data_IF_175914458189
#
_entry.id   IF_175914458189
#
_cell.length_a   1.000
_cell.length_b   1.000
_cell.length_c   1.000
_cell.angle_alpha   90.00
_cell.angle_beta   90.00
_cell.angle_gamma   90.00
#
_symmetry.space_group_name_H-M   'P 1'
#
loop_
_entity.id
_entity.type
_entity.pdbx_description
1 polymer ?
2 non-polymer ?
3 non-polymer ?
4 non-polymer ?
5 water ?
#
# COMPACT_ATOMS: atom_id res chain seq x y z
N UNK A 8 -4.65 4.97 -27.20
CA UNK A 8 -3.23 4.93 -26.89
C UNK A 8 -2.95 5.45 -25.47
N UNK A 9 -2.10 6.45 -25.38
CA UNK A 9 -1.75 7.06 -24.11
C UNK A 9 -2.84 8.03 -23.65
N UNK A 10 -3.76 8.34 -24.55
CA UNK A 10 -4.83 9.29 -24.27
C UNK A 10 -5.77 8.78 -23.19
N UNK A 11 -5.96 7.46 -23.14
CA UNK A 11 -6.84 6.85 -22.15
C UNK A 11 -6.26 6.99 -20.74
N UNK A 12 -4.94 6.94 -20.64
CA UNK A 12 -4.26 7.09 -19.36
C UNK A 12 -4.36 8.53 -18.86
N UNK A 13 -4.14 9.48 -19.76
CA UNK A 13 -4.21 10.90 -19.41
C UNK A 13 -5.63 11.29 -19.00
N UNK A 14 -6.61 10.67 -19.64
CA UNK A 14 -8.00 10.86 -19.24
C UNK A 14 -8.21 10.26 -17.85
N UNK A 15 -7.58 9.12 -17.62
CA UNK A 15 -7.65 8.45 -16.33
C UNK A 15 -7.14 9.33 -15.21
N UNK A 16 -5.98 9.95 -15.41
CA UNK A 16 -5.40 10.85 -14.42
C UNK A 16 -6.33 12.04 -14.16
N UNK A 17 -6.91 12.56 -15.24
CA UNK A 17 -7.81 13.71 -15.15
C UNK A 17 -9.06 13.38 -14.35
N UNK A 18 -9.65 12.22 -14.64
CA UNK A 18 -10.85 11.77 -13.92
C UNK A 18 -10.57 11.63 -12.42
N UNK A 19 -9.44 11.00 -12.08
CA UNK A 19 -9.07 10.82 -10.69
C UNK A 19 -8.88 12.18 -9.99
N UNK A 20 -8.26 13.12 -10.69
CA UNK A 20 -8.09 14.46 -10.14
C UNK A 20 -9.44 15.16 -9.97
N UNK A 21 -10.30 15.01 -10.97
CA UNK A 21 -11.61 15.64 -10.95
C UNK A 21 -12.48 15.16 -9.80
N UNK A 22 -12.47 13.87 -9.56
CA UNK A 22 -13.23 13.27 -8.46
C UNK A 22 -12.79 13.86 -7.13
N UNK A 23 -11.48 14.03 -6.96
CA UNK A 23 -10.93 14.62 -5.74
C UNK A 23 -11.39 16.07 -5.57
N UNK A 24 -11.40 16.82 -6.67
CA UNK A 24 -11.85 18.20 -6.63
C UNK A 24 -13.35 18.25 -6.33
N UNK A 25 -14.11 17.32 -6.90
CA UNK A 25 -15.54 17.25 -6.66
C UNK A 25 -15.86 16.92 -5.20
N UNK A 26 -14.96 16.19 -4.54
CA UNK A 26 -15.18 15.79 -3.16
C UNK A 26 -14.48 16.71 -2.17
N UNK A 27 -13.88 17.78 -2.69
CA UNK A 27 -13.13 18.70 -1.84
C UNK A 27 -13.99 19.40 -0.81
N UNK A 28 -13.40 19.67 0.36
CA UNK A 28 -14.08 20.41 1.41
C UNK A 28 -14.21 21.86 1.02
N UNK A 29 -13.29 22.34 0.20
CA UNK A 29 -13.33 23.69 -0.35
C UNK A 29 -12.38 23.85 -1.53
N UNK A 30 -12.94 23.82 -2.74
CA UNK A 30 -12.16 23.89 -3.97
C UNK A 30 -11.43 25.22 -4.12
N UNK A 31 -12.03 26.29 -3.60
CA UNK A 31 -11.45 27.63 -3.71
C UNK A 31 -10.30 27.81 -2.72
N UNK A 32 -10.10 26.83 -1.85
CA UNK A 32 -9.02 26.87 -0.89
C UNK A 32 -7.86 25.98 -1.34
N UNK A 33 -8.05 25.29 -2.46
CA UNK A 33 -7.02 24.40 -3.00
C UNK A 33 -5.79 25.20 -3.43
N UNK A 34 -4.64 24.87 -2.84
CA UNK A 34 -3.38 25.51 -3.19
C UNK A 34 -2.79 24.87 -4.45
N UNK A 35 -2.75 25.65 -5.53
CA UNK A 35 -2.31 25.13 -6.82
C UNK A 35 -0.84 24.74 -6.82
N UNK A 36 -0.03 25.42 -6.01
CA UNK A 36 1.38 25.08 -5.89
C UNK A 36 1.54 23.72 -5.22
N UNK A 37 0.77 23.50 -4.16
CA UNK A 37 0.83 22.27 -3.40
C UNK A 37 0.38 21.07 -4.22
N UNK A 38 -0.83 21.12 -4.75
CA UNK A 38 -1.39 19.99 -5.50
C UNK A 38 -0.79 19.88 -6.90
N UNK A 39 -0.28 20.98 -7.42
CA UNK A 39 0.37 20.97 -8.72
C UNK A 39 1.74 20.31 -8.65
N UNK A 40 2.51 20.68 -7.65
CA UNK A 40 3.83 20.11 -7.45
C UNK A 40 3.77 18.67 -7.00
N UNK A 41 2.75 18.34 -6.20
CA UNK A 41 2.59 16.98 -5.69
C UNK A 41 2.37 15.99 -6.83
N UNK A 42 1.48 16.36 -7.75
CA UNK A 42 1.25 15.55 -8.95
C UNK A 42 2.50 15.52 -9.81
N UNK A 43 3.18 16.66 -9.90
CA UNK A 43 4.40 16.78 -10.70
C UNK A 43 5.48 15.84 -10.16
N UNK A 44 5.66 15.82 -8.85
CA UNK A 44 6.64 14.95 -8.22
C UNK A 44 6.29 13.47 -8.43
N UNK A 45 5.04 13.11 -8.18
CA UNK A 45 4.60 11.72 -8.34
C UNK A 45 4.73 11.27 -9.79
N UNK A 46 4.40 12.17 -10.71
CA UNK A 46 4.51 11.87 -12.14
C UNK A 46 5.96 11.76 -12.56
N UNK A 47 6.79 12.70 -12.12
CA UNK A 47 8.20 12.73 -12.47
C UNK A 47 8.95 11.57 -11.84
N UNK A 48 8.57 11.23 -10.61
CA UNK A 48 9.18 10.11 -9.91
C UNK A 48 8.90 8.83 -10.69
N UNK A 49 7.67 8.70 -11.17
CA UNK A 49 7.29 7.56 -12.00
C UNK A 49 8.07 7.53 -13.29
N UNK A 50 8.15 8.69 -13.95
CA UNK A 50 8.90 8.80 -15.20
C UNK A 50 10.35 8.44 -15.00
N UNK A 51 10.95 8.95 -13.93
CA UNK A 51 12.36 8.75 -13.65
C UNK A 51 12.73 7.28 -13.48
N UNK A 52 11.98 6.55 -12.65
CA UNK A 52 12.37 5.20 -12.26
C UNK A 52 11.74 4.11 -13.13
N UNK A 53 10.76 4.46 -13.95
CA UNK A 53 10.11 3.48 -14.80
C UNK A 53 10.40 3.68 -16.29
N UNK A 54 10.85 4.87 -16.66
CA UNK A 54 11.09 5.18 -18.07
C UNK A 54 12.56 5.54 -18.32
N UNK A 55 13.03 6.58 -17.63
CA UNK A 55 14.40 7.05 -17.75
C UNK A 55 15.40 5.95 -17.32
N UNK A 56 16.33 5.58 -18.22
CA UNK A 56 17.30 4.51 -18.02
C UNK A 56 18.03 4.54 -16.68
N UNK A 57 18.57 5.70 -16.32
CA UNK A 57 19.33 5.82 -15.06
C UNK A 57 18.46 5.53 -13.85
N UNK A 58 17.26 6.09 -13.84
CA UNK A 58 16.33 5.89 -12.74
C UNK A 58 15.86 4.44 -12.67
N UNK A 59 15.72 3.81 -13.83
CA UNK A 59 15.36 2.40 -13.89
C UNK A 59 16.44 1.52 -13.27
N UNK A 60 17.70 1.93 -13.46
CA UNK A 60 18.82 1.17 -12.92
C UNK A 60 18.96 1.38 -11.41
N UNK A 61 18.64 2.58 -10.95
CA UNK A 61 18.65 2.89 -9.52
C UNK A 61 17.55 2.11 -8.80
N UNK A 62 16.40 1.98 -9.45
CA UNK A 62 15.28 1.22 -8.90
C UNK A 62 15.64 -0.27 -8.87
N UNK A 63 16.27 -0.74 -9.94
CA UNK A 63 16.68 -2.14 -10.03
C UNK A 63 17.74 -2.47 -8.98
N UNK A 64 18.65 -1.53 -8.77
CA UNK A 64 19.71 -1.72 -7.78
C UNK A 64 19.16 -1.75 -6.37
N UNK A 65 18.18 -0.90 -6.11
CA UNK A 65 17.55 -0.84 -4.79
C UNK A 65 16.72 -2.09 -4.53
N UNK A 66 16.03 -2.56 -5.56
CA UNK A 66 15.16 -3.73 -5.44
C UNK A 66 15.95 -5.01 -5.20
N UNK A 67 17.11 -5.13 -5.85
CA UNK A 67 17.96 -6.30 -5.68
C UNK A 67 18.57 -6.34 -4.28
N UNK A 68 18.87 -5.17 -3.73
CA UNK A 68 19.35 -5.07 -2.36
C UNK A 68 18.27 -5.53 -1.40
N UNK A 69 17.04 -5.10 -1.65
CA UNK A 69 15.88 -5.53 -0.87
C UNK A 69 15.69 -7.04 -1.00
N UNK A 70 15.91 -7.56 -2.20
CA UNK A 70 15.80 -8.99 -2.46
C UNK A 70 16.85 -9.78 -1.70
N UNK A 71 18.04 -9.20 -1.55
CA UNK A 71 19.14 -9.86 -0.83
C UNK A 71 18.89 -9.89 0.67
N UNK A 72 18.34 -8.79 1.19
CA UNK A 72 18.02 -8.70 2.62
C UNK A 72 16.98 -9.74 3.00
N UNK A 73 16.00 -9.94 2.12
CA UNK A 73 14.95 -10.94 2.34
C UNK A 73 15.54 -12.35 2.42
N UNK A 74 16.47 -12.66 1.52
CA UNK A 74 17.14 -13.96 1.52
C UNK A 74 17.97 -14.17 2.78
N UNK A 75 18.61 -13.09 3.24
CA UNK A 75 19.38 -13.12 4.48
C UNK A 75 18.46 -13.43 5.66
N UNK A 76 17.30 -12.77 5.68
CA UNK A 76 16.34 -12.97 6.75
C UNK A 76 15.74 -14.37 6.75
N UNK A 77 15.77 -15.01 5.59
CA UNK A 77 15.21 -16.36 5.45
C UNK A 77 16.07 -17.43 6.11
N UNK A 78 17.29 -17.06 6.50
CA UNK A 78 18.15 -17.97 7.25
C UNK A 78 17.56 -18.25 8.62
N UNK A 79 16.95 -17.22 9.23
CA UNK A 79 16.33 -17.37 10.53
C UNK A 79 15.10 -18.26 10.41
N UNK A 80 14.37 -18.08 9.31
CA UNK A 80 13.19 -18.87 9.03
C UNK A 80 13.56 -20.32 8.78
N UNK A 81 14.66 -20.52 8.05
CA UNK A 81 15.15 -21.85 7.72
C UNK A 81 15.57 -22.60 8.98
N UNK A 82 16.10 -21.87 9.96
CA UNK A 82 16.51 -22.48 11.21
C UNK A 82 15.32 -23.03 12.00
N UNK A 83 14.22 -22.26 12.01
CA UNK A 83 13.07 -22.62 12.83
C UNK A 83 12.23 -23.74 12.22
N UNK A 84 12.09 -23.74 10.90
CA UNK A 84 11.16 -24.67 10.25
C UNK A 84 11.86 -25.71 9.36
N UNK A 85 13.19 -25.64 9.30
CA UNK A 85 13.99 -26.65 8.64
C UNK A 85 13.55 -27.14 7.28
N UNK A 86 13.25 -28.43 7.19
CA UNK A 86 12.89 -29.05 5.93
C UNK A 86 11.56 -28.62 5.37
N UNK A 87 10.72 -28.01 6.21
CA UNK A 87 9.40 -27.57 5.77
C UNK A 87 9.49 -26.33 4.87
N UNK A 88 10.66 -25.70 4.85
CA UNK A 88 10.88 -24.59 3.92
C UNK A 88 12.05 -24.89 2.99
N UNK A 89 12.31 -26.18 2.75
CA UNK A 89 13.38 -26.59 1.83
C UNK A 89 12.81 -26.98 0.48
N UNK A 90 13.71 -27.33 -0.45
CA UNK A 90 13.32 -27.71 -1.79
C UNK A 90 12.63 -29.06 -1.87
N UNK A 91 12.82 -29.87 -0.84
CA UNK A 91 12.20 -31.20 -0.77
C UNK A 91 10.68 -31.10 -0.74
N UNK A 92 10.18 -30.01 -0.19
CA UNK A 92 8.73 -29.77 -0.10
C UNK A 92 8.07 -29.75 -1.48
N UNK A 93 8.78 -29.21 -2.46
CA UNK A 93 8.24 -29.12 -3.82
C UNK A 93 8.28 -30.48 -4.51
N UNK A 94 9.16 -31.37 -4.05
CA UNK A 94 9.23 -32.71 -4.60
C UNK A 94 8.11 -33.59 -4.06
N UNK A 95 7.75 -33.37 -2.80
CA UNK A 95 6.74 -34.19 -2.14
C UNK A 95 5.33 -33.68 -2.39
N UNK A 96 5.14 -32.37 -2.27
CA UNK A 96 3.79 -31.80 -2.35
C UNK A 96 3.55 -31.01 -3.63
N UNK A 97 4.57 -30.91 -4.47
CA UNK A 97 4.45 -30.15 -5.70
C UNK A 97 4.29 -28.66 -5.43
N UNK A 98 3.23 -28.08 -5.99
CA UNK A 98 2.95 -26.67 -5.77
C UNK A 98 2.55 -26.39 -4.34
N UNK A 99 1.95 -27.39 -3.69
CA UNK A 99 1.52 -27.26 -2.31
C UNK A 99 2.68 -27.35 -1.32
N UNK A 100 3.89 -27.45 -1.84
CA UNK A 100 5.08 -27.50 -1.01
C UNK A 100 5.43 -26.13 -0.46
N UNK A 101 4.90 -25.10 -1.10
CA UNK A 101 5.09 -23.73 -0.64
C UNK A 101 4.11 -23.41 0.49
N UNK A 102 4.59 -23.52 1.73
CA UNK A 102 3.74 -23.28 2.89
C UNK A 102 3.75 -21.80 3.26
N UNK A 103 2.65 -21.12 2.96
CA UNK A 103 2.56 -19.67 3.16
C UNK A 103 2.89 -19.26 4.59
N UNK A 104 2.39 -20.00 5.56
CA UNK A 104 2.59 -19.68 6.97
C UNK A 104 4.07 -19.62 7.34
N UNK A 105 4.88 -20.45 6.70
CA UNK A 105 6.30 -20.54 7.04
C UNK A 105 7.18 -19.77 6.06
N UNK A 106 6.68 -19.54 4.86
CA UNK A 106 7.46 -18.85 3.83
C UNK A 106 7.32 -17.34 3.92
N UNK A 107 6.09 -16.86 4.06
CA UNK A 107 5.81 -15.42 3.97
C UNK A 107 5.74 -14.71 5.32
N UNK A 108 4.93 -15.23 6.23
CA UNK A 108 4.72 -14.58 7.53
C UNK A 108 5.97 -14.34 8.38
N UNK A 109 6.92 -15.30 8.43
CA UNK A 109 8.14 -15.00 9.21
C UNK A 109 8.96 -13.82 8.69
N UNK A 110 8.75 -13.44 7.44
CA UNK A 110 9.49 -12.31 6.87
C UNK A 110 9.04 -11.00 7.53
N UNK A 111 7.79 -10.98 7.98
CA UNK A 111 7.26 -9.80 8.68
C UNK A 111 8.00 -9.60 10.00
N UNK A 112 8.42 -10.70 10.61
CA UNK A 112 9.12 -10.64 11.88
C UNK A 112 10.54 -10.11 11.71
N UNK A 113 11.25 -10.64 10.72
CA UNK A 113 12.62 -10.24 10.46
C UNK A 113 12.72 -8.78 10.04
N UNK A 114 11.82 -8.35 9.16
CA UNK A 114 11.88 -6.99 8.66
C UNK A 114 11.48 -5.95 9.71
N UNK A 115 10.54 -6.32 10.58
CA UNK A 115 10.15 -5.44 11.67
C UNK A 115 11.31 -5.22 12.63
N UNK A 116 12.09 -6.27 12.86
CA UNK A 116 13.26 -6.18 13.71
C UNK A 116 14.33 -5.31 13.05
N UNK A 117 14.47 -5.47 11.74
CA UNK A 117 15.46 -4.70 10.98
C UNK A 117 15.15 -3.22 10.98
N UNK A 118 13.88 -2.88 10.73
CA UNK A 118 13.45 -1.49 10.72
C UNK A 118 13.67 -0.84 12.08
N UNK A 119 13.41 -1.60 13.14
CA UNK A 119 13.62 -1.12 14.49
C UNK A 119 15.10 -0.84 14.75
N UNK A 120 15.96 -1.68 14.19
CA UNK A 120 17.41 -1.48 14.29
C UNK A 120 17.83 -0.22 13.55
N UNK A 121 17.29 -0.03 12.35
CA UNK A 121 17.64 1.13 11.53
C UNK A 121 17.12 2.43 12.16
N UNK A 122 16.10 2.33 12.99
CA UNK A 122 15.60 3.48 13.73
C UNK A 122 16.52 3.82 14.90
N UNK A 123 16.98 2.79 15.60
CA UNK A 123 17.89 2.99 16.74
C UNK A 123 19.20 3.61 16.27
N UNK A 124 19.64 3.22 15.09
CA UNK A 124 20.91 3.68 14.54
C UNK A 124 20.79 5.09 13.96
N UNK A 125 19.56 5.51 13.68
CA UNK A 125 19.32 6.84 13.15
C UNK A 125 19.31 6.89 11.63
N UNK A 126 19.42 5.73 11.00
CA UNK A 126 19.45 5.66 9.55
C UNK A 126 18.11 6.05 8.94
N UNK A 127 17.02 5.55 9.55
CA UNK A 127 15.68 5.86 9.07
C UNK A 127 15.37 7.35 9.20
N UNK A 128 15.60 7.92 10.38
CA UNK A 128 15.35 9.33 10.63
C UNK A 128 16.11 10.21 9.64
N UNK A 129 17.32 9.77 9.28
CA UNK A 129 18.15 10.50 8.34
C UNK A 129 17.50 10.57 6.96
N UNK A 130 17.05 9.43 6.46
CA UNK A 130 16.40 9.37 5.14
C UNK A 130 15.08 10.14 5.14
N UNK A 131 14.28 9.94 6.17
CA UNK A 131 12.98 10.61 6.30
C UNK A 131 13.13 12.12 6.38
N UNK A 132 14.16 12.59 7.06
CA UNK A 132 14.41 14.01 7.22
C UNK A 132 14.71 14.66 5.87
N UNK A 133 15.42 13.95 5.01
CA UNK A 133 15.77 14.44 3.70
C UNK A 133 14.58 14.44 2.76
N UNK A 134 13.88 13.30 2.68
CA UNK A 134 12.71 13.16 1.82
C UNK A 134 11.59 14.07 2.26
N UNK A 135 11.33 14.09 3.57
CA UNK A 135 10.28 14.93 4.12
C UNK A 135 10.58 16.41 3.96
N UNK A 136 11.85 16.76 4.05
CA UNK A 136 12.28 18.14 3.90
C UNK A 136 12.12 18.63 2.48
N UNK A 137 12.43 17.78 1.52
CA UNK A 137 12.30 18.12 0.12
C UNK A 137 10.85 18.31 -0.29
N UNK A 138 9.95 17.57 0.35
CA UNK A 138 8.53 17.66 0.06
C UNK A 138 7.95 18.99 0.52
N UNK A 139 8.28 19.42 1.73
CA UNK A 139 7.70 20.65 2.27
C UNK A 139 8.26 21.89 1.59
N UNK A 140 9.49 21.83 1.11
CA UNK A 140 10.10 22.96 0.42
C UNK A 140 9.45 23.18 -0.94
N UNK A 141 9.08 22.08 -1.59
CA UNK A 141 8.51 22.13 -2.93
C UNK A 141 7.01 22.35 -2.91
N UNK A 142 6.33 21.80 -1.91
CA UNK A 142 4.87 21.82 -1.88
C UNK A 142 4.30 22.87 -0.94
N UNK A 143 5.11 23.32 0.02
CA UNK A 143 4.66 24.29 0.99
C UNK A 143 3.85 23.65 2.10
N UNK A 144 3.83 22.32 2.11
CA UNK A 144 3.16 21.57 3.18
C UNK A 144 3.92 21.76 4.49
N UNK A 145 3.26 21.52 5.62
CA UNK A 145 3.88 21.74 6.92
C UNK A 145 4.98 20.71 7.19
N UNK A 146 5.83 21.03 8.16
CA UNK A 146 6.96 20.19 8.52
C UNK A 146 6.54 18.80 8.97
N UNK A 147 5.58 18.74 9.89
CA UNK A 147 5.16 17.48 10.48
C UNK A 147 4.51 16.53 9.47
N UNK A 148 3.59 17.04 8.66
CA UNK A 148 2.86 16.20 7.73
C UNK A 148 3.74 15.71 6.58
N UNK A 149 4.79 16.47 6.27
CA UNK A 149 5.73 16.08 5.23
C UNK A 149 6.60 14.91 5.69
N UNK A 150 7.00 14.95 6.96
CA UNK A 150 7.82 13.88 7.53
C UNK A 150 7.01 12.58 7.65
N UNK A 151 5.75 12.72 8.05
CA UNK A 151 4.87 11.56 8.17
C UNK A 151 4.63 10.90 6.82
N UNK A 152 4.53 11.71 5.77
CA UNK A 152 4.34 11.20 4.42
C UNK A 152 5.57 10.44 3.95
N UNK A 153 6.75 10.96 4.26
CA UNK A 153 8.01 10.32 3.87
C UNK A 153 8.26 9.06 4.70
N UNK A 154 7.91 9.11 5.97
CA UNK A 154 8.09 7.94 6.85
C UNK A 154 7.21 6.78 6.39
N UNK A 155 6.05 7.10 5.84
CA UNK A 155 5.10 6.10 5.38
C UNK A 155 5.61 5.27 4.19
N UNK A 156 6.68 5.74 3.57
CA UNK A 156 7.31 4.98 2.48
C UNK A 156 7.86 3.66 3.03
N UNK A 157 8.36 3.70 4.26
CA UNK A 157 9.07 2.56 4.82
C UNK A 157 8.29 1.82 5.92
N UNK A 158 7.47 2.55 6.68
CA UNK A 158 6.72 1.93 7.77
C UNK A 158 5.21 2.12 7.64
N UNK A 159 4.47 1.47 8.53
CA UNK A 159 3.01 1.45 8.46
C UNK A 159 2.32 2.70 8.95
N UNK A 160 1.02 2.77 8.68
CA UNK A 160 0.20 3.94 8.94
C UNK A 160 0.15 4.37 10.41
N UNK A 161 0.40 3.43 11.31
CA UNK A 161 0.36 3.74 12.73
C UNK A 161 1.74 4.07 13.28
N UNK A 162 2.78 3.63 12.57
CA UNK A 162 4.15 3.84 13.02
C UNK A 162 4.74 5.13 12.45
N UNK A 163 4.33 5.49 11.24
CA UNK A 163 4.84 6.69 10.57
C UNK A 163 4.62 8.01 11.34
N UNK A 164 3.45 8.20 11.97
CA UNK A 164 3.28 9.48 12.67
C UNK A 164 4.14 9.60 13.94
N UNK A 165 4.78 8.52 14.36
CA UNK A 165 5.57 8.53 15.59
C UNK A 165 6.77 9.47 15.48
N UNK A 166 7.25 9.71 14.27
CA UNK A 166 8.38 10.61 14.06
C UNK A 166 8.01 12.07 14.35
N UNK A 167 6.71 12.36 14.40
CA UNK A 167 6.22 13.69 14.73
C UNK A 167 5.15 13.62 15.81
N UNK A 168 5.30 12.67 16.72
CA UNK A 168 4.35 12.40 17.79
C UNK A 168 3.89 13.63 18.60
N UNK A 169 4.83 14.48 19.05
CA UNK A 169 4.34 15.58 19.91
C UNK A 169 3.57 16.67 19.17
N UNK A 170 3.63 16.68 17.84
CA UNK A 170 2.97 17.72 17.05
C UNK A 170 1.57 17.31 16.62
N UNK A 171 1.27 16.02 16.74
CA UNK A 171 -0.02 15.47 16.32
C UNK A 171 -1.26 16.06 17.03
N UNK A 172 -1.23 16.19 18.38
CA UNK A 172 -2.46 16.67 19.03
C UNK A 172 -2.90 18.07 18.60
N UNK A 173 -1.96 18.92 18.19
CA UNK A 173 -2.29 20.29 17.82
C UNK A 173 -2.27 20.50 16.31
N UNK A 174 -2.29 19.41 15.56
CA UNK A 174 -2.34 19.49 14.10
C UNK A 174 -3.67 20.08 13.63
N UNK A 175 -3.62 20.84 12.53
CA UNK A 175 -4.84 21.31 11.90
C UNK A 175 -5.59 20.12 11.32
N UNK A 176 -6.87 20.29 11.03
CA UNK A 176 -7.68 19.22 10.48
C UNK A 176 -7.12 18.74 9.15
N UNK A 177 -6.57 19.68 8.37
CA UNK A 177 -5.95 19.36 7.10
C UNK A 177 -4.66 18.55 7.30
N UNK A 178 -3.92 18.88 8.34
CA UNK A 178 -2.70 18.14 8.67
C UNK A 178 -3.03 16.71 9.10
N UNK A 179 -3.98 16.58 10.01
CA UNK A 179 -4.41 15.28 10.50
C UNK A 179 -4.92 14.41 9.36
N UNK A 180 -5.64 15.03 8.43
CA UNK A 180 -6.18 14.32 7.27
C UNK A 180 -5.06 13.81 6.37
N UNK A 181 -4.06 14.65 6.13
CA UNK A 181 -2.91 14.28 5.32
C UNK A 181 -2.14 13.12 5.96
N UNK A 182 -1.97 13.19 7.27
CA UNK A 182 -1.29 12.14 8.01
C UNK A 182 -2.02 10.81 7.82
N UNK A 183 -3.34 10.84 7.95
CA UNK A 183 -4.16 9.66 7.68
C UNK A 183 -3.98 9.19 6.24
N UNK A 184 -4.00 10.12 5.30
CA UNK A 184 -3.88 9.79 3.88
C UNK A 184 -2.52 9.19 3.53
N UNK A 185 -1.47 9.70 4.17
CA UNK A 185 -0.13 9.18 3.96
C UNK A 185 -0.02 7.70 4.29
N UNK A 186 -0.74 7.28 5.32
CA UNK A 186 -0.73 5.89 5.73
C UNK A 186 -1.61 5.01 4.86
N UNK A 187 -2.73 5.56 4.43
CA UNK A 187 -3.68 4.81 3.61
C UNK A 187 -3.19 4.63 2.18
N UNK A 188 -2.38 5.57 1.71
CA UNK A 188 -1.85 5.52 0.35
C UNK A 188 -0.63 4.61 0.24
N UNK A 189 -0.10 4.17 1.38
CA UNK A 189 1.11 3.37 1.38
C UNK A 189 0.95 2.05 2.10
N UNK A 190 2.04 1.29 2.16
CA UNK A 190 2.07 0.05 2.91
C UNK A 190 3.17 0.12 3.96
N UNK A 191 3.88 -0.98 4.16
CA UNK A 191 4.96 -1.03 5.15
C UNK A 191 6.08 -1.94 4.67
N UNK A 192 7.30 -1.67 5.14
CA UNK A 192 8.46 -2.45 4.75
C UNK A 192 8.31 -3.93 5.06
N UNK A 193 7.63 -4.24 6.16
CA UNK A 193 7.41 -5.62 6.56
C UNK A 193 6.59 -6.41 5.56
N UNK A 194 5.41 -5.91 5.23
CA UNK A 194 4.51 -6.61 4.32
C UNK A 194 4.97 -6.51 2.86
N UNK A 195 5.75 -5.48 2.56
CA UNK A 195 6.34 -5.34 1.23
C UNK A 195 7.17 -6.58 0.93
N UNK A 196 8.00 -6.97 1.89
CA UNK A 196 8.82 -8.17 1.76
C UNK A 196 7.94 -9.42 1.68
N UNK A 197 6.82 -9.38 2.39
CA UNK A 197 5.86 -10.47 2.35
C UNK A 197 5.26 -10.62 0.96
N UNK A 198 4.81 -9.50 0.38
CA UNK A 198 4.22 -9.49 -0.94
C UNK A 198 5.25 -9.90 -1.99
N UNK A 199 6.49 -9.45 -1.80
CA UNK A 199 7.60 -9.82 -2.67
C UNK A 199 7.84 -11.33 -2.63
N UNK A 200 7.71 -11.92 -1.44
CA UNK A 200 7.89 -13.35 -1.26
C UNK A 200 6.74 -14.14 -1.89
N UNK A 201 5.63 -13.46 -2.15
CA UNK A 201 4.48 -14.09 -2.76
C UNK A 201 4.56 -14.06 -4.29
N UNK A 202 5.55 -13.33 -4.81
CA UNK A 202 5.78 -13.28 -6.24
C UNK A 202 5.59 -11.91 -6.85
N UNK A 203 5.15 -10.95 -6.05
CA UNK A 203 4.95 -9.58 -6.53
C UNK A 203 6.31 -8.94 -6.79
N UNK A 204 6.43 -8.30 -7.95
CA UNK A 204 7.69 -7.69 -8.37
C UNK A 204 8.11 -6.58 -7.41
N UNK A 205 9.31 -6.73 -6.85
CA UNK A 205 9.82 -5.78 -5.85
C UNK A 205 9.91 -4.37 -6.40
N UNK A 206 10.30 -4.25 -7.67
CA UNK A 206 10.41 -2.95 -8.33
C UNK A 206 9.10 -2.17 -8.25
N UNK A 207 7.99 -2.84 -8.48
CA UNK A 207 6.67 -2.21 -8.41
C UNK A 207 6.35 -1.79 -6.99
N UNK A 208 6.67 -2.66 -6.03
CA UNK A 208 6.40 -2.39 -4.62
C UNK A 208 7.21 -1.20 -4.11
N UNK A 209 8.49 -1.17 -4.45
CA UNK A 209 9.37 -0.08 -4.05
C UNK A 209 8.92 1.23 -4.72
N UNK A 210 8.58 1.15 -6.00
CA UNK A 210 8.14 2.32 -6.75
C UNK A 210 6.86 2.90 -6.17
N UNK A 211 5.88 2.04 -5.92
CA UNK A 211 4.59 2.46 -5.39
C UNK A 211 4.75 3.06 -3.99
N UNK A 212 5.69 2.52 -3.21
CA UNK A 212 5.94 3.01 -1.86
C UNK A 212 6.44 4.44 -1.88
N UNK A 213 7.46 4.71 -2.70
CA UNK A 213 8.00 6.06 -2.82
C UNK A 213 7.00 7.03 -3.44
N UNK A 214 6.24 6.56 -4.42
CA UNK A 214 5.26 7.41 -5.10
C UNK A 214 4.05 7.71 -4.22
N UNK A 215 3.92 6.99 -3.11
CA UNK A 215 2.80 7.18 -2.20
C UNK A 215 2.94 8.47 -1.39
N UNK A 216 4.17 8.89 -1.14
CA UNK A 216 4.42 10.09 -0.35
C UNK A 216 3.90 11.36 -1.05
N UNK A 217 4.29 11.60 -2.32
CA UNK A 217 3.67 12.78 -2.94
C UNK A 217 2.20 12.54 -3.30
N UNK A 218 1.87 11.31 -3.66
CA UNK A 218 0.51 10.95 -4.03
C UNK A 218 -0.47 11.12 -2.89
N UNK A 219 -0.02 10.78 -1.68
CA UNK A 219 -0.84 10.93 -0.49
C UNK A 219 -1.10 12.39 -0.17
N UNK A 220 -0.07 13.22 -0.30
CA UNK A 220 -0.20 14.65 -0.04
C UNK A 220 -1.07 15.30 -1.12
N UNK A 221 -0.94 14.80 -2.35
CA UNK A 221 -1.72 15.30 -3.47
C UNK A 221 -3.22 15.26 -3.22
N UNK A 222 -3.74 14.08 -2.96
CA UNK A 222 -5.19 13.91 -2.81
C UNK A 222 -5.69 14.37 -1.45
N UNK A 223 -4.79 14.48 -0.48
CA UNK A 223 -5.15 15.02 0.82
C UNK A 223 -5.39 16.52 0.72
N UNK A 224 -4.55 17.20 -0.04
CA UNK A 224 -4.62 18.66 -0.16
C UNK A 224 -5.65 19.08 -1.21
N UNK A 225 -6.07 18.14 -2.04
CA UNK A 225 -7.16 18.37 -2.99
C UNK A 225 -8.49 18.23 -2.29
N UNK A 226 -8.64 17.15 -1.50
CA UNK A 226 -9.89 16.84 -0.85
C UNK A 226 -10.06 17.58 0.48
N UNK A 227 -8.93 17.94 1.09
CA UNK A 227 -8.97 18.67 2.36
C UNK A 227 -7.85 19.72 2.40
N UNK A 228 -8.04 20.83 1.68
CA UNK A 228 -7.04 21.90 1.65
C UNK A 228 -6.84 22.54 3.01
N UNK A 229 -5.66 23.12 3.24
CA UNK A 229 -5.40 23.79 4.51
C UNK A 229 -6.15 25.11 4.61
N UNK A 230 -7.06 25.20 5.56
CA UNK A 230 -7.83 26.42 5.78
C UNK A 230 -7.41 27.07 7.09
N UNK A 231 -6.58 26.37 7.85
CA UNK A 231 -6.08 26.88 9.13
C UNK A 231 -4.60 27.23 9.04
N UNK A 232 -4.00 27.56 10.16
CA UNK A 232 -2.57 27.88 10.21
C UNK A 232 -1.81 26.90 11.10
N UNK A 233 -0.95 26.07 10.50
CA UNK A 233 -0.15 25.08 11.23
C UNK A 233 0.84 25.73 12.19
N UNK A 234 1.50 24.91 13.01
CA UNK A 234 2.48 25.39 13.97
C UNK A 234 3.90 24.97 13.59
N UNK A 235 4.86 25.34 14.44
CA UNK A 235 6.28 25.02 14.24
C UNK A 235 6.78 25.48 12.87
N UNK A 247 12.82 5.08 23.18
CA UNK A 247 14.01 4.51 22.56
C UNK A 247 14.60 3.40 23.41
N UNK A 248 14.83 2.22 22.81
CA UNK A 248 15.44 1.07 23.49
C UNK A 248 16.82 1.40 24.05
N UNK A 249 17.26 0.65 25.06
CA UNK A 249 18.51 0.92 25.74
C UNK A 249 19.72 0.67 24.85
N UNK A 250 19.59 -0.29 23.94
CA UNK A 250 20.68 -0.64 23.03
C UNK A 250 20.16 -1.22 21.73
N UNK A 251 21.07 -1.51 20.81
CA UNK A 251 20.70 -1.99 19.48
C UNK A 251 20.10 -3.39 19.51
N UNK A 252 20.50 -4.19 20.49
CA UNK A 252 19.97 -5.55 20.61
C UNK A 252 18.54 -5.51 21.12
N UNK A 253 18.27 -4.62 22.07
CA UNK A 253 16.92 -4.39 22.57
C UNK A 253 16.01 -3.93 21.44
N UNK A 254 16.53 -3.08 20.57
CA UNK A 254 15.78 -2.56 19.44
C UNK A 254 15.32 -3.68 18.52
N UNK A 255 16.24 -4.57 18.17
CA UNK A 255 15.94 -5.72 17.34
C UNK A 255 14.89 -6.61 17.99
N UNK A 256 15.02 -6.85 19.29
CA UNK A 256 14.09 -7.70 20.02
C UNK A 256 12.69 -7.10 20.02
N UNK A 257 12.60 -5.79 20.22
CA UNK A 257 11.32 -5.09 20.21
C UNK A 257 10.65 -5.16 18.86
N UNK A 258 11.44 -5.03 17.80
CA UNK A 258 10.92 -5.13 16.45
C UNK A 258 10.42 -6.54 16.13
N UNK A 259 11.17 -7.54 16.58
CA UNK A 259 10.79 -8.93 16.37
C UNK A 259 9.45 -9.23 17.03
N UNK A 260 9.27 -8.73 18.25
CA UNK A 260 8.03 -8.91 18.99
C UNK A 260 6.85 -8.26 18.27
N UNK A 261 7.05 -7.02 17.81
CA UNK A 261 6.02 -6.33 17.05
C UNK A 261 5.70 -7.07 15.76
N UNK A 262 6.73 -7.58 15.10
CA UNK A 262 6.56 -8.34 13.88
C UNK A 262 5.79 -9.63 14.10
N UNK A 263 6.06 -10.28 15.22
CA UNK A 263 5.36 -11.51 15.60
C UNK A 263 3.87 -11.28 15.74
N UNK A 264 3.50 -10.21 16.45
CA UNK A 264 2.10 -9.87 16.65
C UNK A 264 1.43 -9.55 15.32
N UNK A 265 2.16 -8.87 14.45
CA UNK A 265 1.66 -8.56 13.11
C UNK A 265 1.47 -9.84 12.31
N UNK A 266 2.46 -10.72 12.37
CA UNK A 266 2.41 -11.99 11.65
C UNK A 266 1.23 -12.84 12.10
N UNK A 267 0.97 -12.86 13.41
CA UNK A 267 -0.14 -13.61 13.96
C UNK A 267 -1.48 -13.02 13.51
N UNK A 268 -1.59 -11.70 13.55
CA UNK A 268 -2.80 -11.01 13.12
C UNK A 268 -3.11 -11.22 11.63
N UNK A 269 -2.06 -11.14 10.81
CA UNK A 269 -2.24 -11.30 9.36
C UNK A 269 -2.66 -12.73 9.03
N UNK A 270 -2.02 -13.70 9.68
CA UNK A 270 -2.33 -15.10 9.46
C UNK A 270 -3.75 -15.47 9.85
N UNK A 271 -4.20 -14.99 10.99
CA UNK A 271 -5.56 -15.25 11.46
C UNK A 271 -6.57 -14.57 10.55
N UNK A 272 -6.23 -13.37 10.10
CA UNK A 272 -7.10 -12.62 9.21
C UNK A 272 -7.28 -13.35 7.88
N UNK A 273 -6.18 -13.88 7.35
CA UNK A 273 -6.20 -14.58 6.07
C UNK A 273 -7.00 -15.88 6.14
N UNK A 274 -6.83 -16.62 7.23
CA UNK A 274 -7.60 -17.85 7.45
C UNK A 274 -9.09 -17.55 7.46
N UNK A 275 -9.48 -16.52 8.21
CA UNK A 275 -10.88 -16.15 8.36
C UNK A 275 -11.46 -15.55 7.07
N UNK A 276 -10.80 -14.55 6.50
CA UNK A 276 -11.34 -13.84 5.35
C UNK A 276 -11.45 -14.73 4.11
N UNK A 277 -10.41 -15.52 3.84
CA UNK A 277 -10.45 -16.44 2.70
C UNK A 277 -11.52 -17.50 2.92
N UNK A 278 -11.64 -17.95 4.17
CA UNK A 278 -12.69 -18.89 4.54
C UNK A 278 -14.07 -18.27 4.37
N UNK A 279 -14.20 -17.01 4.77
CA UNK A 279 -15.48 -16.31 4.65
C UNK A 279 -15.85 -16.06 3.19
N UNK A 280 -14.86 -15.78 2.36
CA UNK A 280 -15.09 -15.60 0.93
C UNK A 280 -15.62 -16.90 0.32
N UNK A 281 -15.05 -18.02 0.74
CA UNK A 281 -15.50 -19.33 0.26
C UNK A 281 -16.94 -19.60 0.68
N UNK A 282 -17.30 -19.19 1.88
CA UNK A 282 -18.67 -19.33 2.38
C UNK A 282 -19.62 -18.43 1.61
N UNK A 283 -19.17 -17.19 1.36
CA UNK A 283 -19.94 -16.24 0.58
C UNK A 283 -20.21 -16.78 -0.83
N UNK A 284 -19.19 -17.37 -1.45
CA UNK A 284 -19.34 -17.94 -2.78
C UNK A 284 -20.30 -19.12 -2.80
N UNK A 285 -20.30 -19.90 -1.73
CA UNK A 285 -21.24 -21.00 -1.60
C UNK A 285 -22.67 -20.50 -1.55
N UNK A 286 -22.89 -19.43 -0.79
CA UNK A 286 -24.21 -18.84 -0.67
C UNK A 286 -24.63 -18.13 -1.96
N UNK A 287 -23.68 -17.47 -2.61
CA UNK A 287 -23.94 -16.77 -3.86
C UNK A 287 -24.29 -17.74 -4.98
N UNK A 288 -23.82 -18.98 -4.87
CA UNK A 288 -24.15 -20.01 -5.84
C UNK A 288 -25.62 -20.38 -5.77
N UNK A 289 -26.16 -20.42 -4.56
CA UNK A 289 -27.56 -20.74 -4.35
C UNK A 289 -28.47 -19.57 -4.69
N UNK A 290 -28.09 -18.39 -4.23
CA UNK A 290 -28.85 -17.17 -4.48
C UNK A 290 -28.87 -16.84 -5.97
N UNK A 291 -27.70 -16.88 -6.59
CA UNK A 291 -27.58 -16.61 -8.02
C UNK A 291 -28.35 -17.61 -8.86
N UNK A 292 -28.40 -18.85 -8.39
CA UNK A 292 -29.12 -19.90 -9.09
C UNK A 292 -30.59 -19.60 -9.27
N UNK A 293 -31.14 -18.82 -8.34
CA UNK A 293 -32.54 -18.39 -8.41
C UNK A 293 -32.76 -17.44 -9.59
N UNK A 294 -31.68 -16.89 -10.12
CA UNK A 294 -31.75 -15.98 -11.26
C UNK A 294 -31.01 -16.54 -12.47
N UNK A 295 -30.90 -17.86 -12.52
CA UNK A 295 -30.23 -18.54 -13.63
C UNK A 295 -28.73 -18.35 -13.64
N UNK A 296 -28.16 -18.01 -12.49
CA UNK A 296 -26.73 -17.80 -12.38
C UNK A 296 -26.12 -18.57 -11.21
N UNK A 297 -26.11 -19.91 -11.31
CA UNK A 297 -25.57 -20.73 -10.21
C UNK A 297 -24.05 -20.62 -10.10
N UNK A 298 -23.41 -20.04 -11.12
CA UNK A 298 -21.97 -19.90 -11.13
C UNK A 298 -21.54 -18.59 -10.47
N UNK A 299 -22.50 -17.87 -9.93
CA UNK A 299 -22.25 -16.56 -9.32
C UNK A 299 -21.25 -16.65 -8.17
N UNK A 300 -20.25 -15.78 -8.20
CA UNK A 300 -19.24 -15.73 -7.14
C UNK A 300 -18.89 -14.29 -6.79
N UNK A 301 -18.19 -14.11 -5.67
CA UNK A 301 -17.78 -12.78 -5.23
C UNK A 301 -16.84 -12.13 -6.24
N UNK A 302 -15.95 -12.92 -6.83
CA UNK A 302 -15.00 -12.41 -7.80
C UNK A 302 -15.70 -11.84 -9.03
N UNK A 303 -16.80 -12.47 -9.43
CA UNK A 303 -17.56 -12.01 -10.58
C UNK A 303 -18.23 -10.66 -10.30
N UNK A 304 -18.78 -10.53 -9.09
CA UNK A 304 -19.41 -9.27 -8.66
C UNK A 304 -18.40 -8.13 -8.66
N UNK A 305 -17.26 -8.36 -8.01
CA UNK A 305 -16.22 -7.35 -7.90
C UNK A 305 -15.62 -7.05 -9.28
N UNK A 306 -15.46 -8.10 -10.09
CA UNK A 306 -14.95 -7.94 -11.44
C UNK A 306 -15.86 -7.11 -12.30
N UNK A 307 -17.16 -7.39 -12.22
CA UNK A 307 -18.16 -6.66 -13.01
C UNK A 307 -18.28 -5.21 -12.55
N UNK A 308 -18.09 -4.98 -11.25
CA UNK A 308 -18.29 -3.66 -10.68
C UNK A 308 -17.07 -2.76 -10.82
N UNK A 309 -15.88 -3.37 -10.86
CA UNK A 309 -14.65 -2.60 -10.88
C UNK A 309 -13.95 -2.60 -12.24
N UNK A 310 -14.54 -3.30 -13.20
CA UNK A 310 -14.02 -3.32 -14.57
C UNK A 310 -13.92 -1.93 -15.20
N UNK A 311 -14.98 -1.08 -15.06
CA UNK A 311 -14.82 0.27 -15.61
C UNK A 311 -13.67 1.05 -14.99
N UNK A 312 -13.48 0.88 -13.69
CA UNK A 312 -12.41 1.58 -12.98
C UNK A 312 -11.04 1.09 -13.46
N UNK A 313 -10.93 -0.21 -13.69
CA UNK A 313 -9.69 -0.79 -14.19
C UNK A 313 -9.40 -0.31 -15.61
N UNK A 314 -10.45 -0.23 -16.42
CA UNK A 314 -10.31 0.22 -17.79
C UNK A 314 -9.85 1.67 -17.85
N UNK A 315 -10.33 2.47 -16.90
CA UNK A 315 -10.01 3.88 -16.84
C UNK A 315 -8.53 4.13 -16.52
N UNK A 316 -7.95 3.27 -15.69
CA UNK A 316 -6.57 3.47 -15.27
C UNK A 316 -5.58 2.81 -16.24
N UNK A 317 -6.09 2.27 -17.33
CA UNK A 317 -5.23 1.80 -18.41
C UNK A 317 -5.23 0.31 -18.70
N UNK A 318 -6.10 -0.45 -18.03
CA UNK A 318 -6.16 -1.88 -18.27
C UNK A 318 -6.94 -2.18 -19.54
N UNK A 319 -6.33 -2.96 -20.45
CA UNK A 319 -6.96 -3.38 -21.71
C UNK A 319 -8.37 -3.93 -21.51
N UNK A 320 -9.23 -3.76 -22.50
CA UNK A 320 -10.63 -4.12 -22.42
C UNK A 320 -10.86 -5.58 -22.04
N UNK A 321 -10.04 -6.47 -22.60
CA UNK A 321 -10.21 -7.91 -22.38
C UNK A 321 -9.59 -8.38 -21.06
N UNK A 322 -9.01 -7.46 -20.30
CA UNK A 322 -8.37 -7.80 -19.04
C UNK A 322 -8.92 -6.96 -17.89
N UNK A 323 -9.89 -6.11 -18.18
CA UNK A 323 -10.44 -5.17 -17.20
C UNK A 323 -11.26 -5.88 -16.12
N UNK A 324 -11.96 -6.94 -16.50
CA UNK A 324 -12.82 -7.67 -15.57
C UNK A 324 -12.00 -8.46 -14.55
N UNK A 325 -10.96 -9.14 -15.02
CA UNK A 325 -10.06 -9.88 -14.14
C UNK A 325 -9.31 -8.93 -13.22
N UNK A 326 -8.87 -7.80 -13.77
CA UNK A 326 -8.18 -6.78 -12.99
C UNK A 326 -9.11 -6.18 -11.94
N UNK A 327 -10.40 -6.13 -12.28
CA UNK A 327 -11.40 -5.58 -11.37
C UNK A 327 -11.61 -6.43 -10.14
N UNK A 328 -11.42 -7.74 -10.29
CA UNK A 328 -11.58 -8.68 -9.18
C UNK A 328 -10.64 -8.34 -8.02
N UNK A 329 -9.38 -8.11 -8.35
CA UNK A 329 -8.35 -7.88 -7.35
C UNK A 329 -8.44 -6.47 -6.77
N UNK A 330 -8.67 -5.49 -7.64
CA UNK A 330 -8.80 -4.10 -7.22
C UNK A 330 -10.01 -3.93 -6.28
N UNK A 331 -11.12 -4.56 -6.62
CA UNK A 331 -12.30 -4.51 -5.80
C UNK A 331 -12.11 -5.18 -4.46
N UNK A 332 -11.44 -6.34 -4.49
CA UNK A 332 -11.19 -7.11 -3.28
C UNK A 332 -10.31 -6.34 -2.31
N UNK A 333 -9.32 -5.63 -2.87
CA UNK A 333 -8.42 -4.81 -2.06
C UNK A 333 -9.20 -3.71 -1.35
N UNK A 334 -10.19 -3.15 -2.04
CA UNK A 334 -10.97 -2.04 -1.50
C UNK A 334 -12.01 -2.50 -0.46
N UNK A 335 -12.71 -3.59 -0.76
CA UNK A 335 -13.78 -4.05 0.12
C UNK A 335 -13.22 -4.84 1.32
N UNK A 336 -11.98 -5.30 1.22
CA UNK A 336 -11.36 -6.03 2.32
C UNK A 336 -10.03 -5.39 2.71
N UNK A 337 -8.94 -5.90 2.13
CA UNK A 337 -7.63 -5.30 2.27
C UNK A 337 -6.67 -5.80 1.20
N UNK A 338 -5.51 -5.16 1.09
CA UNK A 338 -4.60 -5.44 -0.01
C UNK A 338 -3.92 -6.79 0.14
N UNK A 339 -3.81 -7.28 1.37
CA UNK A 339 -3.16 -8.57 1.60
C UNK A 339 -3.98 -9.71 1.00
N UNK A 340 -5.28 -9.70 1.26
CA UNK A 340 -6.17 -10.71 0.69
C UNK A 340 -6.20 -10.62 -0.83
N UNK A 341 -6.19 -9.38 -1.34
CA UNK A 341 -6.17 -9.15 -2.78
C UNK A 341 -4.91 -9.74 -3.41
N UNK A 342 -3.77 -9.46 -2.80
CA UNK A 342 -2.49 -10.01 -3.27
C UNK A 342 -2.49 -11.54 -3.20
N UNK A 343 -3.19 -12.09 -2.23
CA UNK A 343 -3.24 -13.55 -2.06
C UNK A 343 -3.96 -14.23 -3.22
N UNK A 344 -4.88 -13.48 -3.84
CA UNK A 344 -5.64 -14.01 -4.97
C UNK A 344 -5.01 -13.63 -6.31
N UNK A 345 -4.17 -12.60 -6.29
CA UNK A 345 -3.51 -12.12 -7.50
C UNK A 345 -2.18 -12.81 -7.75
N UNK A 346 -1.56 -13.31 -6.68
CA UNK A 346 -0.26 -13.97 -6.76
C UNK A 346 -0.20 -15.16 -7.73
N UNK A 347 -1.24 -16.03 -7.76
CA UNK A 347 -1.16 -17.12 -8.75
C UNK A 347 -1.12 -16.64 -10.20
N UNK A 348 -1.57 -15.42 -10.46
CA UNK A 348 -1.57 -14.87 -11.81
C UNK A 348 -0.19 -14.36 -12.21
N UNK A 349 0.76 -14.44 -11.28
CA UNK A 349 2.12 -14.01 -11.53
C UNK A 349 3.05 -15.20 -11.78
N UNK A 350 2.48 -16.40 -11.75
CA UNK A 350 3.25 -17.62 -11.98
C UNK A 350 2.94 -18.21 -13.34
N UNK A 351 3.62 -19.30 -13.69
CA UNK A 351 3.38 -19.98 -14.95
C UNK A 351 2.07 -20.76 -14.91
N UNK A 352 1.59 -21.04 -13.70
CA UNK A 352 0.34 -21.76 -13.52
C UNK A 352 -0.83 -20.80 -13.37
N UNK A 353 -0.71 -19.63 -14.01
CA UNK A 353 -1.75 -18.61 -13.95
C UNK A 353 -2.99 -19.07 -14.73
N UNK A 354 -4.16 -18.99 -14.09
CA UNK A 354 -5.42 -19.36 -14.74
C UNK A 354 -5.75 -18.45 -15.92
N UNK A 355 -5.31 -17.19 -15.82
CA UNK A 355 -5.48 -16.24 -16.91
C UNK A 355 -4.18 -15.49 -17.16
N UNK A 356 -3.56 -15.73 -18.32
CA UNK A 356 -2.33 -15.05 -18.68
C UNK A 356 -2.60 -13.58 -18.99
N UNK A 357 -2.08 -12.70 -18.14
CA UNK A 357 -2.30 -11.26 -18.30
C UNK A 357 -1.08 -10.59 -18.91
N UNK A 358 -1.31 -9.46 -19.58
CA UNK A 358 -0.22 -8.68 -20.15
C UNK A 358 0.66 -8.13 -19.04
N UNK A 359 1.92 -7.86 -19.36
CA UNK A 359 2.88 -7.40 -18.36
C UNK A 359 2.50 -6.00 -17.87
N UNK A 360 1.81 -5.24 -18.70
CA UNK A 360 1.36 -3.92 -18.31
C UNK A 360 0.20 -4.03 -17.32
N UNK A 361 -0.71 -4.96 -17.58
CA UNK A 361 -1.84 -5.19 -16.70
C UNK A 361 -1.38 -5.72 -15.34
N UNK A 362 -0.37 -6.58 -15.36
CA UNK A 362 0.24 -7.08 -14.12
C UNK A 362 0.81 -5.93 -13.30
N UNK A 363 1.44 -4.98 -13.97
CA UNK A 363 2.04 -3.83 -13.30
C UNK A 363 0.96 -2.91 -12.73
N UNK A 364 -0.09 -2.67 -13.51
CA UNK A 364 -1.17 -1.80 -13.08
C UNK A 364 -1.85 -2.34 -11.83
N UNK A 365 -2.15 -3.64 -11.83
CA UNK A 365 -2.76 -4.29 -10.68
C UNK A 365 -1.85 -4.21 -9.46
N UNK A 366 -0.56 -4.45 -9.67
CA UNK A 366 0.43 -4.41 -8.59
C UNK A 366 0.48 -3.04 -7.91
N UNK A 367 0.46 -1.98 -8.71
CA UNK A 367 0.48 -0.62 -8.19
C UNK A 367 -0.83 -0.24 -7.51
N UNK A 368 -1.95 -0.64 -8.12
CA UNK A 368 -3.27 -0.25 -7.63
C UNK A 368 -3.61 -0.97 -6.33
N UNK A 369 -2.95 -2.08 -6.07
CA UNK A 369 -3.16 -2.84 -4.83
C UNK A 369 -2.24 -2.40 -3.71
N UNK A 370 -1.16 -1.71 -4.06
CA UNK A 370 -0.12 -1.39 -3.09
C UNK A 370 -0.52 -0.23 -2.19
N UNK A 371 -1.43 -0.50 -1.25
CA UNK A 371 -1.87 0.52 -0.31
C UNK A 371 -2.76 -0.06 0.78
N UNK A 372 -2.73 0.58 1.94
CA UNK A 372 -3.56 0.16 3.08
C UNK A 372 -4.95 0.78 3.01
N UNK A 373 -5.27 1.39 1.87
CA UNK A 373 -6.54 2.08 1.70
C UNK A 373 -7.72 1.11 1.70
N UNK A 374 -8.35 0.96 2.86
CA UNK A 374 -9.60 0.22 2.99
C UNK A 374 -10.32 0.67 4.25
N UNK A 375 -11.60 0.30 4.37
CA UNK A 375 -12.43 0.78 5.46
C UNK A 375 -11.92 0.29 6.82
N UNK A 376 -11.42 -0.94 6.87
CA UNK A 376 -10.93 -1.50 8.12
C UNK A 376 -9.71 -0.76 8.67
N UNK A 377 -8.98 -0.08 7.80
CA UNK A 377 -7.83 0.70 8.24
C UNK A 377 -8.25 1.92 9.06
N UNK A 378 -9.51 2.34 8.92
CA UNK A 378 -10.02 3.46 9.71
C UNK A 378 -9.96 3.10 11.21
N UNK A 379 -10.43 1.91 11.55
CA UNK A 379 -10.39 1.46 12.94
C UNK A 379 -8.95 1.34 13.44
N UNK A 380 -8.06 0.97 12.55
CA UNK A 380 -6.64 0.89 12.87
C UNK A 380 -6.09 2.28 13.19
N UNK A 381 -6.42 3.26 12.35
CA UNK A 381 -6.00 4.64 12.57
C UNK A 381 -6.58 5.20 13.85
N UNK A 382 -7.82 4.85 14.16
CA UNK A 382 -8.48 5.30 15.38
C UNK A 382 -7.71 4.88 16.64
N UNK A 383 -7.14 3.67 16.60
CA UNK A 383 -6.41 3.15 17.75
C UNK A 383 -4.99 3.65 17.82
N UNK A 384 -4.22 3.40 16.77
CA UNK A 384 -2.81 3.77 16.73
C UNK A 384 -2.59 5.27 16.74
N UNK A 385 -3.12 5.94 15.71
CA UNK A 385 -2.97 7.38 15.58
C UNK A 385 -3.75 8.10 16.68
N UNK A 386 -4.84 7.49 17.12
CA UNK A 386 -5.66 8.08 18.16
C UNK A 386 -5.02 8.07 19.53
N UNK A 387 -4.14 7.11 19.78
CA UNK A 387 -3.45 7.02 21.07
C UNK A 387 -2.44 8.15 21.21
N UNK A 388 -2.01 8.70 20.08
CA UNK A 388 -1.07 9.80 20.05
C UNK A 388 -1.77 11.12 20.34
N UNK A 389 -3.09 11.13 20.15
CA UNK A 389 -3.89 12.33 20.37
C UNK A 389 -5.34 11.94 20.65
N UNK A 390 -5.62 11.53 21.90
CA UNK A 390 -6.93 10.99 22.30
C UNK A 390 -8.09 11.97 22.08
N UNK A 391 -7.82 13.28 22.09
CA UNK A 391 -8.87 14.26 21.92
C UNK A 391 -9.20 14.50 20.45
N UNK A 392 -8.52 13.77 19.55
CA UNK A 392 -8.73 13.94 18.12
C UNK A 392 -9.36 12.72 17.46
N UNK A 393 -9.76 11.75 18.28
CA UNK A 393 -10.37 10.52 17.76
C UNK A 393 -11.68 10.81 17.02
N UNK A 394 -12.40 11.83 17.47
CA UNK A 394 -13.62 12.25 16.81
C UNK A 394 -13.36 12.72 15.40
N UNK A 395 -12.28 13.48 15.22
CA UNK A 395 -11.91 13.99 13.91
C UNK A 395 -11.47 12.87 12.97
N UNK A 396 -10.77 11.89 13.52
CA UNK A 396 -10.29 10.76 12.72
C UNK A 396 -11.46 9.96 12.17
N UNK A 397 -12.42 9.65 13.03
CA UNK A 397 -13.62 8.93 12.63
C UNK A 397 -14.43 9.74 11.62
N UNK A 398 -14.48 11.04 11.81
CA UNK A 398 -15.25 11.93 10.94
C UNK A 398 -14.65 11.98 9.53
N UNK A 399 -13.33 11.92 9.44
CA UNK A 399 -12.65 12.04 8.16
C UNK A 399 -12.23 10.69 7.58
N UNK A 400 -12.56 9.61 8.29
CA UNK A 400 -12.15 8.28 7.91
C UNK A 400 -12.45 7.87 6.48
N UNK A 401 -13.72 7.96 6.10
CA UNK A 401 -14.15 7.53 4.77
C UNK A 401 -13.49 8.35 3.66
N UNK A 402 -13.48 9.67 3.83
CA UNK A 402 -12.84 10.56 2.85
C UNK A 402 -11.34 10.27 2.75
N UNK A 403 -10.72 9.92 3.87
CA UNK A 403 -9.30 9.61 3.89
C UNK A 403 -9.02 8.33 3.10
N UNK A 404 -9.91 7.35 3.24
CA UNK A 404 -9.80 6.09 2.50
C UNK A 404 -9.96 6.34 1.00
N UNK A 405 -10.92 7.20 0.65
CA UNK A 405 -11.13 7.56 -0.75
C UNK A 405 -9.88 8.23 -1.32
N UNK A 406 -9.35 9.20 -0.58
CA UNK A 406 -8.12 9.88 -0.98
C UNK A 406 -6.97 8.91 -1.16
N UNK A 407 -6.85 7.94 -0.24
CA UNK A 407 -5.81 6.94 -0.32
C UNK A 407 -5.98 6.03 -1.52
N UNK A 408 -7.24 5.70 -1.80
CA UNK A 408 -7.57 4.86 -2.96
C UNK A 408 -7.20 5.57 -4.27
N UNK A 409 -7.54 6.86 -4.36
CA UNK A 409 -7.22 7.64 -5.54
C UNK A 409 -5.71 7.73 -5.76
N UNK A 410 -4.96 7.83 -4.66
CA UNK A 410 -3.51 7.90 -4.74
C UNK A 410 -2.93 6.62 -5.33
N UNK A 411 -3.44 5.47 -4.89
CA UNK A 411 -3.01 4.19 -5.44
C UNK A 411 -3.38 4.06 -6.91
N UNK A 412 -4.59 4.49 -7.24
CA UNK A 412 -5.08 4.43 -8.62
C UNK A 412 -4.26 5.33 -9.54
N UNK A 413 -3.92 6.52 -9.04
CA UNK A 413 -3.09 7.45 -9.81
C UNK A 413 -1.71 6.87 -10.07
N UNK A 414 -1.14 6.22 -9.06
CA UNK A 414 0.17 5.59 -9.19
C UNK A 414 0.13 4.48 -10.24
N UNK A 415 -0.98 3.76 -10.28
CA UNK A 415 -1.16 2.68 -11.23
C UNK A 415 -1.30 3.22 -12.66
N UNK A 416 -2.03 4.32 -12.80
CA UNK A 416 -2.25 4.95 -14.09
C UNK A 416 -0.93 5.49 -14.65
N UNK A 417 -0.14 6.12 -13.78
CA UNK A 417 1.18 6.63 -14.14
C UNK A 417 2.09 5.49 -14.57
N UNK A 418 2.07 4.41 -13.81
CA UNK A 418 2.90 3.24 -14.11
C UNK A 418 2.52 2.63 -15.45
N UNK A 419 1.22 2.59 -15.72
CA UNK A 419 0.73 2.05 -16.98
C UNK A 419 1.07 2.94 -18.16
N UNK A 420 1.21 4.24 -17.89
CA UNK A 420 1.53 5.21 -18.93
C UNK A 420 2.93 5.00 -19.49
N UNK A 421 3.92 4.90 -18.60
CA UNK A 421 5.30 4.74 -19.00
C UNK A 421 5.66 3.29 -19.33
N UNK A 422 4.64 2.44 -19.37
CA UNK A 422 4.84 1.03 -19.72
C UNK A 422 3.98 0.64 -20.92
X LIG B 1 1.45 -4.48 7.83
X LIG B 1 0.53 -3.69 8.32
X LIG B 1 0.90 -2.59 9.15
X LIG B 1 2.08 -2.37 9.40
X LIG B 1 -0.09 -1.76 9.66
X LIG B 1 -1.40 -2.02 9.36
X LIG B 1 -2.28 -1.29 9.81
X LIG B 1 -0.77 -3.92 8.06
X LIG B 1 -1.74 -3.08 8.58
X LIG B 1 -3.17 -3.34 8.27
X LIG B 1 -3.71 -2.45 7.15
X LIG B 1 -5.03 -2.06 7.44
X LIG B 1 -3.70 -3.37 5.94
X LIG B 1 -4.71 -2.99 5.02
X LIG B 1 -4.04 -4.71 6.58
X LIG B 1 -3.38 -4.69 7.87
X LIG B 1 -3.46 -5.84 5.75
X LIG B 1 -2.08 -5.74 5.38
X LIG C 1 3.01 3.53 5.22
X LIG D 1 -20.81 0.98 7.40
X LIG D 1 -20.64 2.32 7.97
X LIG D 1 -19.28 2.57 8.34
X LIG D 1 -18.35 2.34 7.21
X LIG D 1 -18.59 1.02 6.52
X LIG D 1 -19.93 0.79 6.21
X LIG D 1 -19.15 3.95 8.78
X LIG D 1 -20.07 -0.50 5.72
X LIG D 1 -19.17 -1.01 4.73
X LIG D 1 -19.65 -2.19 3.95
X LIG D 1 -18.65 -2.93 3.07
X LIG D 1 -18.75 -4.46 3.00
X LIG D 1 -18.57 -5.12 1.63
X LIG D 1 -18.61 -6.65 1.56
X LIG D 1 -17.41 -7.35 0.99
X LIG D 1 -17.37 -8.90 1.07
X LIG D 1 -16.04 -9.57 0.86
X LIG D 1 -14.95 -9.33 1.85
X LIG D 1 -22.17 0.75 7.08
X LIG D 1 -21.53 2.45 9.11
X LIG D 1 -16.94 2.50 7.60
X LIG D 1 -16.53 1.97 8.81
X LIG D 1 -19.79 5.15 10.61
X LIG D 1 -19.56 6.43 9.89
X LIG D 1 -18.19 6.85 9.89
X LIG D 1 -17.31 5.73 9.44
X LIG D 1 -17.53 4.51 10.26
X LIG D 1 -18.86 4.09 10.14
X LIG D 1 -18.02 7.99 9.01
X LIG D 1 -21.10 4.76 10.35
X LIG D 1 -20.40 7.45 10.48
X LIG D 1 -15.89 6.14 9.43
X LIG D 1 -15.39 6.71 10.55
#
# INVERSE_FOLDING_TARGET
>A
GPAVPRMSLFMSCCGMAVLLGIAVLLSSNRKAINLRTVGGAFAIQFSLGAFILYVPWGQELLRGFSDAVSNVINYGNDGTSFLFGGLVSGKMFEVFGGGGFIFAFRVLPTLIFFSALISVLYYLGVMQWVIRILGGGLQKALGTSRAESMSAAANIFVGQTEAPLVVRPFVPKMTQSELFAVMCGGLASIAGGVLAGYASMGVKIEYLVAASFMAAPGGLLFAKLMMPETEKPQDNEDITLDGGDDKPANVIDAAAGGASAGLQLALNVGAMLIAFIGLIALINGMLGGIGGWFGMPELKLEMLLGWLFAPLAFLIGVPWNEATVAGEFIGLKTVANEFVAYSQFAPYLTEAAPVVLSEKTKAIISFALCGFANLSSIAILLGGLGSLAPKRRGDIARMGVKAVIAGTLSNLMAATIAGFFLSF
>B hetero
1 5UD F5 C5 C4 O4 N3 C2 O2 C6 N1 C1' C2' O2' C3' O3' C4' O4' C5' O5'
>C hetero
1 NA NA
>D hetero
1 DMU C1 C2 C3 C4 O5 C6 O7 O16 C18 C19 C22 C25 C28 C31 C34 C37 C40 C43 O49 O55 C57 O61 C5 C7 C8 C9 O1 C10 O2 O3 O4 C11 O6
#
